data_IF_281249214393
#
_entry.id   IF_281249214393
#
_cell.length_a   1.000
_cell.length_b   1.000
_cell.length_c   1.000
_cell.angle_alpha   90.00
_cell.angle_beta   90.00
_cell.angle_gamma   90.00
#
_symmetry.space_group_name_H-M   'P 1'
#
loop_
_entity.id
_entity.type
_entity.pdbx_description
1 polymer ?
#
# COMPACT_ATOMS: atom_id res chain seq x y z
N UNK A 1 -4.47 -4.43 4.00
CA UNK A 1 -4.02 -3.78 2.89
C UNK A 1 -2.96 -2.30 2.90
N UNK A 2 -2.41 -1.93 1.90
CA UNK A 2 -2.39 -0.69 1.63
C UNK A 2 -2.10 -0.07 0.66
N UNK A 3 -2.94 0.66 0.24
CA UNK A 3 -2.80 1.44 -1.07
C UNK A 3 -1.85 2.97 -1.10
N UNK A 4 -0.71 3.26 -1.57
CA UNK A 4 0.02 4.66 -1.76
C UNK A 4 -0.01 5.13 -2.73
N UNK A 5 -0.80 6.36 -2.41
CA UNK A 5 -1.00 7.47 -3.06
C UNK A 5 -0.38 9.27 -2.70
N UNK A 6 0.61 9.49 -3.21
CA UNK A 6 1.30 11.04 -3.47
C UNK A 6 0.82 11.67 -4.20
N UNK A 7 0.26 13.26 -3.72
CA UNK A 7 -0.03 13.87 -4.59
C UNK A 7 0.66 15.61 -4.06
N UNK A 8 1.67 16.29 -4.95
CA UNK A 8 1.66 17.46 -4.95
C UNK A 8 0.62 18.82 -5.46
N UNK A 9 -0.04 19.44 -5.29
CA UNK A 9 -0.34 20.92 -5.68
C UNK A 9 -0.04 21.74 -6.24
N UNK A 10 1.47 21.50 -6.25
CA UNK A 10 2.18 22.66 -8.09
C UNK A 10 3.05 22.02 -8.49
N UNK A 11 3.14 22.71 -9.64
CA UNK A 11 4.44 22.36 -10.86
C UNK A 11 4.46 22.20 -12.12
N UNK A 12 5.42 22.64 -12.62
CA UNK A 12 5.96 22.99 -14.33
C UNK A 12 6.40 21.32 -14.85
N UNK A 13 6.12 21.21 -16.21
CA UNK A 13 6.28 20.00 -16.68
C UNK A 13 7.88 19.39 -17.14
N UNK A 14 8.33 19.89 -16.38
CA UNK A 14 9.79 19.05 -16.13
C UNK A 14 10.01 17.96 -15.25
N UNK A 15 8.99 18.29 -13.86
CA UNK A 15 9.02 17.34 -12.92
C UNK A 15 8.20 16.55 -12.16
N UNK A 16 8.34 15.44 -11.94
CA UNK A 16 6.56 14.52 -11.09
C UNK A 16 6.37 15.30 -9.87
N UNK A 17 5.13 15.85 -10.38
CA UNK A 17 4.47 15.84 -8.41
C UNK A 17 3.34 14.95 -8.27
N UNK A 18 3.63 14.03 -8.65
CA UNK A 18 2.25 12.78 -7.74
C UNK A 18 3.50 11.85 -8.38
N UNK A 19 2.75 10.45 -7.41
CA UNK A 19 2.78 9.17 -7.31
C UNK A 19 2.02 8.23 -6.75
N UNK A 20 1.48 8.09 -7.87
CA UNK A 20 -0.05 6.42 -7.28
C UNK A 20 0.74 4.99 -7.50
N UNK A 21 0.59 4.41 -6.59
CA UNK A 21 1.26 3.05 -6.72
C UNK A 21 0.22 2.30 -6.43
N UNK A 22 -0.76 1.14 -7.82
CA UNK A 22 -1.33 0.27 -6.79
C UNK A 22 -0.16 -1.14 -6.21
N UNK A 23 -0.83 -0.63 -5.01
CA UNK A 23 0.17 -2.02 -3.74
C UNK A 23 0.06 -3.04 -4.06
N UNK A 24 0.84 -4.25 -4.61
CA UNK A 24 0.57 -5.78 -4.82
C UNK A 24 -0.34 -6.03 -6.59
N UNK A 25 -0.82 -4.60 -6.97
CA UNK A 25 -1.49 -5.16 -7.88
C UNK A 25 -0.69 -4.42 -9.43
N UNK A 26 -1.81 -4.44 -10.85
CA UNK A 26 -1.66 -4.53 -11.45
C UNK A 26 -1.46 -2.77 -12.27
N UNK A 27 -0.82 -2.35 -12.99
CA UNK A 27 -1.16 -1.18 -13.64
C UNK A 27 -2.53 -0.79 -14.09
N UNK A 28 -3.10 0.69 -13.40
CA UNK A 28 -4.58 0.89 -13.66
C UNK A 28 -4.83 2.23 -13.68
N UNK A 29 -5.75 2.20 -14.05
CA UNK A 29 -6.17 3.70 -14.21
C UNK A 29 -8.03 4.34 -13.87
N UNK A 30 -7.86 4.82 -12.52
CA UNK A 30 -9.35 5.48 -12.36
C UNK A 30 -9.30 6.53 -12.23
N UNK A 31 -10.57 7.05 -13.23
CA UNK A 31 -10.28 8.62 -13.84
C UNK A 31 -9.37 9.14 -14.66
N UNK A 32 -8.38 10.23 -13.96
CA UNK A 32 -7.50 10.56 -14.89
C UNK A 32 -6.67 10.23 -14.34
N UNK A 33 -6.00 9.64 -12.79
CA UNK A 33 -5.45 9.04 -12.53
C UNK A 33 -4.66 7.80 -12.59
N UNK A 34 -3.28 7.55 -13.12
CA UNK A 34 -2.35 6.55 -13.64
C UNK A 34 -1.42 5.84 -12.25
N UNK A 35 -2.44 4.80 -11.64
CA UNK A 35 -1.99 3.62 -10.70
C UNK A 35 -0.72 2.69 -11.31
N UNK A 36 0.46 3.06 -11.23
CA UNK A 36 1.64 1.99 -11.20
C UNK A 36 1.88 0.94 -10.67
N UNK A 37 2.13 -0.67 -10.96
CA UNK A 37 1.77 -1.19 -10.41
C UNK A 37 2.43 -1.84 -9.88
N UNK A 38 2.53 -2.89 -8.93
CA UNK A 38 3.24 -3.32 -8.15
C UNK A 38 3.34 -4.67 -8.06
N UNK A 39 3.95 -5.23 -9.11
CA UNK A 39 3.40 -7.33 -9.12
C UNK A 39 4.66 -8.14 -8.80
N UNK A 40 6.09 -7.34 -8.70
CA UNK A 40 7.18 -7.60 -8.16
C UNK A 40 7.50 -8.68 -7.36
N UNK A 41 8.41 -9.50 -7.39
CA UNK A 41 8.79 -10.14 -6.54
C UNK A 41 9.39 -10.22 -5.00
N UNK A 42 8.21 -9.62 -3.74
CA UNK A 42 8.62 -9.74 -2.42
C UNK A 42 9.77 -10.87 -1.66
N UNK A 43 10.25 -10.80 -0.83
CA UNK A 43 11.19 -11.67 -0.21
C UNK A 43 11.41 -11.22 1.66
N UNK A 44 12.22 -12.19 2.02
CA UNK A 44 12.82 -12.13 3.53
C UNK A 44 13.83 -10.75 3.35
N UNK A 45 14.60 -10.33 2.65
CA UNK A 45 14.97 -9.42 2.34
C UNK A 45 15.22 -9.11 1.08
N UNK A 46 14.52 -8.21 0.35
CA UNK A 46 14.52 -7.48 -0.77
C UNK A 46 14.26 -6.16 -1.10
N UNK A 47 15.05 -5.39 -2.01
CA UNK A 47 14.92 -3.87 -2.71
C UNK A 47 14.77 -4.23 -3.94
N UNK A 48 13.64 -3.24 -4.60
CA UNK A 48 13.24 -3.18 -5.70
C UNK A 48 13.54 -1.84 -6.52
N UNK A 49 14.54 -1.03 -6.89
CA UNK A 49 14.26 -0.29 -7.42
C UNK A 49 13.51 -0.10 -9.15
N UNK A 50 12.29 0.18 -9.10
CA UNK A 50 11.37 0.21 -9.47
C UNK A 50 10.98 1.17 -10.59
N UNK A 51 11.42 1.30 -11.94
CA UNK A 51 11.88 2.78 -13.20
C UNK A 51 12.74 3.67 -12.60
N UNK A 52 12.78 4.75 -13.31
CA UNK A 52 13.59 5.95 -12.72
C UNK A 52 13.27 6.50 -11.87
N UNK A 53 12.14 6.06 -10.82
CA UNK A 53 11.70 7.81 -9.60
C UNK A 53 11.06 6.78 -9.21
N UNK A 54 10.72 5.43 -8.54
CA UNK A 54 10.27 4.95 -7.73
C UNK A 54 10.52 3.70 -7.43
N UNK A 55 10.28 2.89 -6.09
CA UNK A 55 10.56 1.94 -6.20
C UNK A 55 10.35 1.24 -4.43
N UNK A 56 10.41 -0.08 -4.04
CA UNK A 56 10.26 -0.71 -2.85
C UNK A 56 11.13 -1.70 -1.82
N UNK A 57 10.98 -1.52 -0.69
CA UNK A 57 11.83 -2.08 0.19
C UNK A 57 11.23 -3.79 1.15
N UNK A 58 11.12 -4.69 1.46
CA UNK A 58 10.35 -5.38 2.20
C UNK A 58 11.78 -6.32 2.84
N UNK A 59 10.94 -6.63 4.51
CA UNK A 59 11.83 -7.58 5.21
C UNK A 59 11.02 -8.53 5.40
N UNK A 60 11.69 -9.57 6.14
CA UNK A 60 10.79 -10.44 6.84
C UNK A 60 9.88 -11.58 5.92
N UNK A 61 9.91 -13.04 7.08
CA UNK A 61 10.06 -13.89 6.20
C UNK A 61 8.85 -14.85 6.74
N UNK A 62 7.70 -15.28 5.96
CA UNK A 62 6.57 -15.91 6.17
C UNK A 62 7.09 -17.40 5.85
N UNK A 63 6.82 -18.40 7.60
CA UNK A 63 7.10 -19.92 7.82
C UNK A 63 6.56 -20.45 6.64
N UNK A 64 6.74 -21.59 6.03
CA UNK A 64 5.90 -22.67 5.36
C UNK A 64 6.26 -22.53 3.65
N UNK A 65 6.29 -23.97 3.07
CA UNK A 65 6.26 -24.48 1.78
C UNK A 65 7.39 -24.02 0.37
N UNK A 66 7.30 -24.56 -0.42
CA UNK A 66 8.17 -24.05 -1.44
C UNK A 66 7.34 -22.78 -2.05
N UNK A 67 8.50 -21.74 -2.13
CA UNK A 67 8.00 -20.94 -2.14
C UNK A 67 7.85 -19.74 -3.66
N UNK A 68 6.74 -19.15 -4.01
CA UNK A 68 6.36 -18.71 -5.05
C UNK A 68 5.70 -16.82 -4.57
N UNK A 69 6.12 -16.32 -5.75
CA UNK A 69 5.46 -14.63 -6.07
C UNK A 69 4.38 -14.42 -4.92
N UNK A 70 3.50 -15.47 -5.02
CA UNK A 70 1.81 -15.36 -4.49
C UNK A 70 1.86 -15.07 -3.10
N UNK A 71 3.35 -15.62 -2.46
CA UNK A 71 3.37 -15.40 -0.64
C UNK A 71 2.92 -13.90 -0.25
N UNK A 72 3.89 -12.94 -1.47
CA UNK A 72 4.12 -11.99 -0.97
C UNK A 72 2.70 -10.66 -1.38
N UNK A 73 2.09 -11.74 -1.82
CA UNK A 73 0.72 -10.86 -2.35
C UNK A 73 -0.80 -11.50 -2.47
N UNK A 74 -0.98 -10.39 -1.46
CA UNK A 74 -2.29 -11.08 -0.69
C UNK A 74 -3.67 -10.87 -2.01
N UNK A 75 -4.66 -11.83 -2.56
CA UNK A 75 -5.45 -11.38 -3.34
C UNK A 75 -7.20 -11.51 -2.74
N UNK A 76 -7.57 -10.59 -2.98
CA UNK A 76 -9.27 -10.75 -2.24
C UNK A 76 -9.89 -11.88 -2.97
N UNK A 77 -10.81 -12.42 -2.11
CA UNK A 77 -11.40 -13.62 -1.96
C UNK A 77 -13.13 -13.19 -1.98
N UNK A 78 -13.52 -12.31 -1.80
CA UNK A 78 -14.64 -11.99 -1.80
C UNK A 78 -14.91 -10.44 -2.75
N UNK A 79 -16.16 -10.21 -2.56
CA UNK A 79 -17.11 -8.94 -3.67
C UNK A 79 -17.13 -7.60 -2.71
N UNK A 80 -16.03 -6.62 -3.07
CA UNK A 80 -15.46 -5.46 -2.78
C UNK A 80 -17.27 -4.44 -2.81
N UNK A 81 -17.59 -4.10 -2.21
CA UNK A 81 -18.98 -3.02 -2.43
C UNK A 81 -18.31 -1.50 -2.79
N UNK A 82 -17.24 -1.30 -3.20
CA UNK A 82 -16.63 0.20 -3.37
C UNK A 82 -16.55 0.21 -4.03
N UNK A 83 -16.59 1.55 -4.14
CA UNK A 83 -16.08 2.33 -5.82
C UNK A 83 -14.74 2.15 -6.43
N UNK A 84 -14.62 1.46 -7.39
CA UNK A 84 -13.07 1.78 -7.55
C UNK A 84 -12.27 0.18 -7.02
N UNK A 85 -13.38 -0.68 -6.99
CA UNK A 85 -13.16 -1.90 -6.39
C UNK A 85 -11.71 -2.77 -6.33
N UNK A 86 -11.56 -2.31 -7.99
CA UNK A 86 -10.43 -3.36 -8.75
C UNK A 86 -9.06 -2.72 -8.39
N UNK A 87 -9.44 -1.37 -7.64
CA UNK A 87 -7.55 -1.36 -6.90
C UNK A 87 -7.58 -1.76 -5.61
N UNK A 88 -8.38 -2.62 -5.03
CA UNK A 88 -8.60 -2.86 -3.66
C UNK A 88 -8.47 -4.91 -3.50
N UNK A 89 -8.28 -5.32 -5.02
CA UNK A 89 -7.97 -6.43 -4.92
C UNK A 89 -7.37 -7.65 -4.70
N UNK A 90 -5.93 -6.39 -4.39
CA UNK A 90 -4.54 -7.23 -4.47
C UNK A 90 -3.96 -6.09 -3.07
N UNK A 91 -3.27 -6.88 -2.28
CA UNK A 91 -2.29 -6.00 -1.90
C UNK A 91 -0.96 -7.09 -1.52
N UNK A 92 0.12 -5.94 -1.46
CA UNK A 92 1.29 -6.48 -1.01
C UNK A 92 1.45 -6.82 0.25
N UNK A 93 2.13 -7.77 0.81
CA UNK A 93 2.47 -8.19 2.18
C UNK A 93 3.96 -8.03 2.56
N UNK A 94 4.12 -7.74 3.88
CA UNK A 94 5.87 -8.11 4.33
C UNK A 94 5.71 -8.21 5.40
N UNK A 95 6.17 -9.51 5.95
CA UNK A 95 5.97 -10.52 7.67
C UNK A 95 6.91 -8.97 8.82
N UNK A 96 7.41 -8.45 8.04
CA UNK A 96 8.52 -7.32 9.48
C UNK A 96 7.98 -5.93 9.03
N UNK A 97 8.47 -5.37 7.95
CA UNK A 97 8.56 -4.06 7.29
C UNK A 97 8.37 -4.08 5.99
N UNK A 98 7.44 -2.94 5.42
CA UNK A 98 7.58 -2.40 4.17
C UNK A 98 7.52 -1.18 3.72
N UNK A 99 8.54 -0.61 2.91
CA UNK A 99 8.68 0.52 2.45
C UNK A 99 9.19 1.22 0.98
N UNK A 100 7.86 2.03 0.41
CA UNK A 100 8.13 2.69 -0.77
C UNK A 100 9.01 3.96 -0.39
N UNK A 101 9.52 3.90 -1.75
CA UNK A 101 10.03 5.27 -1.99
C UNK A 101 9.96 5.87 -3.83
N UNK A 102 9.75 7.45 -3.16
CA UNK A 102 9.94 7.96 -4.83
C UNK A 102 11.17 8.70 -5.08
N UNK A 103 11.88 9.11 -5.94
CA UNK A 103 12.63 9.75 -6.77
C UNK A 103 12.67 10.59 -7.44
N UNK A 104 13.10 11.59 -7.58
CA UNK A 104 13.29 12.98 -8.90
C UNK A 104 11.28 13.24 -9.08
N UNK A 105 10.97 13.40 -7.10
CA UNK A 105 9.82 14.02 -7.37
C UNK A 105 10.39 15.66 -6.92
N UNK A 106 9.23 16.42 -7.30
CA UNK A 106 10.04 18.50 -7.48
C UNK A 106 9.67 18.37 -5.87
N UNK A 107 10.40 19.42 -5.63
CA UNK A 107 10.71 20.19 -4.36
C UNK A 107 9.23 20.64 -3.91
N UNK A 108 8.84 20.49 -2.75
CA UNK A 108 7.73 21.28 -2.31
C UNK A 108 6.57 20.58 -1.68
N UNK A 109 5.31 20.66 -1.14
CA UNK A 109 4.82 19.72 -0.38
C UNK A 109 3.29 18.98 -1.10
N UNK A 110 4.18 17.59 -0.28
CA UNK A 110 3.08 16.69 -1.16
C UNK A 110 2.28 16.15 0.10
N UNK A 111 0.41 15.91 -0.52
CA UNK A 111 -0.03 15.69 0.30
C UNK A 111 0.31 13.60 0.27
N UNK A 112 0.00 13.03 1.19
CA UNK A 112 0.39 11.68 1.47
C UNK A 112 -0.74 11.11 1.70
N UNK A 113 -1.61 10.28 1.01
CA UNK A 113 -3.31 9.27 0.98
C UNK A 113 -2.52 7.81 0.95
N UNK A 114 -2.60 7.62 1.88
CA UNK A 114 -2.57 5.83 2.27
C UNK A 114 -4.14 5.21 2.18
N UNK A 115 -4.58 4.35 1.71
CA UNK A 115 -6.00 3.74 1.92
C UNK A 115 -5.43 2.31 2.40
N UNK A 116 -6.32 1.99 3.62
CA UNK A 116 -6.70 0.49 3.98
C UNK A 116 -7.26 -0.18 3.75
N UNK A 117 -7.44 -1.46 3.47
CA UNK A 117 -8.44 -2.49 3.14
C UNK A 117 -8.00 -3.85 3.84
N UNK A 118 -9.12 -4.06 5.18
CA UNK A 118 -8.48 -5.82 5.23
C UNK A 118 -9.12 -6.88 4.33
N UNK A 119 -9.14 -7.81 3.60
CA UNK A 119 -8.99 -8.63 2.38
C UNK A 119 -8.78 -9.53 2.89
N UNK A 120 -7.92 -9.99 3.83
CA UNK A 120 -7.35 -11.41 4.37
C UNK A 120 -8.00 -12.27 5.23
N UNK A 121 -8.34 -11.22 6.67
CA UNK A 121 -9.01 -11.62 7.63
C UNK A 121 -10.55 -11.10 7.50
N UNK A 122 -11.39 -12.51 7.71
CA UNK A 122 -12.78 -12.24 6.98
C UNK A 122 -13.62 -11.80 8.74
N UNK A 123 -14.91 -11.26 8.45
CA UNK A 123 -15.71 -11.07 9.10
C UNK A 123 -16.26 -12.57 9.53
N UNK A 124 -16.29 -13.65 9.01
CA UNK A 124 -16.80 -14.51 9.76
C UNK A 124 -16.34 -15.41 10.17
N UNK A 125 -17.06 -16.07 11.57
CA UNK A 125 -16.38 -17.18 12.31
C UNK A 125 -15.58 -18.10 11.86
N UNK A 126 -14.52 -17.76 11.18
CA UNK A 126 -13.22 -18.94 10.87
C UNK A 126 -12.46 -18.67 11.32
N UNK A 127 -11.24 -19.53 11.63
CA UNK A 127 -9.84 -19.07 11.94
C UNK A 127 -8.97 -18.15 11.13
N UNK A 128 -9.29 -17.84 9.95
CA UNK A 128 -9.10 -16.21 9.46
C UNK A 128 -10.08 -15.14 10.26
N UNK A 129 -10.85 -15.33 10.93
CA UNK A 129 -11.07 -14.04 11.41
C UNK A 129 -10.30 -13.56 13.20
N UNK A 130 -9.93 -14.34 13.50
CA UNK A 130 -8.90 -14.06 14.65
C UNK A 130 -7.60 -13.59 14.39
N UNK A 131 -6.76 -13.32 13.60
CA UNK A 131 -5.91 -12.67 12.97
C UNK A 131 -6.80 -11.00 13.28
N UNK A 132 -5.24 -10.22 13.89
CA UNK A 132 -5.20 -9.27 13.98
C UNK A 132 -3.85 -8.80 13.30
N UNK A 133 -4.19 -7.62 12.45
CA UNK A 133 -2.89 -6.81 11.83
C UNK A 133 -2.54 -5.43 12.61
N UNK A 134 -1.96 -5.06 13.13
CA UNK A 134 -1.60 -3.64 14.18
C UNK A 134 0.01 -3.67 13.32
N UNK A 135 0.22 -2.14 12.75
CA UNK A 135 1.48 -2.00 12.22
C UNK A 135 1.60 -0.54 12.41
N UNK A 136 2.80 0.11 12.43
CA UNK A 136 2.68 1.44 12.65
C UNK A 136 3.17 2.32 11.29
N UNK A 137 2.55 3.10 11.04
CA UNK A 137 3.05 4.03 9.51
C UNK A 137 3.87 5.09 9.79
N UNK A 138 4.97 5.59 8.99
CA UNK A 138 6.05 6.26 9.16
C UNK A 138 6.13 7.33 7.58
N UNK A 139 5.96 8.21 7.22
CA UNK A 139 6.25 9.15 6.45
C UNK A 139 7.65 9.89 6.73
N UNK A 140 8.66 9.89 5.65
CA UNK A 140 9.85 10.63 5.79
C UNK A 140 10.44 9.99 7.25
N UNK A 141 9.99 9.20 7.45
CA UNK A 141 11.16 9.02 9.00
C UNK A 141 10.13 9.16 10.33
N UNK A 142 9.13 9.86 10.19
CA UNK A 142 7.86 10.43 11.35
C UNK A 142 7.21 9.43 11.32
N UNK A 143 6.65 9.09 13.12
CA UNK A 143 5.93 8.04 13.04
C UNK A 143 4.27 8.95 13.25
N UNK A 144 3.47 8.78 11.91
CA UNK A 144 2.12 9.09 11.64
C UNK A 144 1.13 8.57 12.23
N UNK A 145 1.26 7.34 12.62
CA UNK A 145 0.43 5.97 13.17
C UNK A 145 1.10 5.44 13.77
N UNK A 146 0.64 5.05 14.73
CA UNK A 146 1.12 4.24 16.39
C UNK A 146 0.01 3.13 16.33
N UNK A 147 0.65 2.10 16.28
CA UNK A 147 -0.34 0.78 16.42
C UNK A 147 -1.96 0.94 15.43
N UNK A 148 -1.90 0.83 14.13
CA UNK A 148 -2.76 1.08 13.55
C UNK A 148 -3.33 0.10 13.16
N UNK A 149 -5.02 -0.38 13.77
CA UNK A 149 -5.66 -1.53 13.34
C UNK A 149 -6.54 -1.02 12.22
N UNK A 150 -6.68 -1.61 11.04
CA UNK A 150 -7.15 -1.24 9.70
C UNK A 150 -8.57 -1.87 10.14
N UNK A 151 -9.28 -2.59 10.44
CA UNK A 151 -10.23 -3.23 10.83
C UNK A 151 -10.95 -2.71 12.07
N UNK A 152 -10.27 -1.83 12.94
CA UNK A 152 -10.61 -0.54 14.31
C UNK A 152 -10.57 0.60 13.40
N UNK A 153 -10.20 1.41 12.38
CA UNK A 153 -9.98 1.74 11.89
C UNK A 153 -10.96 2.04 10.91
N UNK A 154 -11.31 1.27 10.26
CA UNK A 154 -12.31 1.07 9.37
C UNK A 154 -13.84 0.58 9.59
N UNK A 155 -14.03 0.17 10.81
CA UNK A 155 -15.27 -0.42 11.39
C UNK A 155 -15.49 -1.31 10.46
N UNK A 156 -14.87 -2.32 10.32
CA UNK A 156 -15.21 -3.41 9.96
C UNK A 156 -14.62 -4.13 9.23
N UNK A 157 -14.23 -5.09 8.16
CA UNK A 157 -13.92 -5.88 7.31
C UNK A 157 -14.17 -5.55 6.10
N UNK A 158 -13.50 -4.86 4.70
CA UNK A 158 -13.92 -4.98 3.66
C UNK A 158 -13.95 -3.47 3.51
N UNK A 159 -13.98 -2.59 4.27
CA UNK A 159 -14.28 -1.46 4.40
C UNK A 159 -12.99 -0.48 4.20
N UNK A 160 -12.95 0.56 3.60
CA UNK A 160 -11.84 1.05 3.02
C UNK A 160 -11.60 2.55 4.17
N UNK A 161 -10.77 2.53 4.68
CA UNK A 161 -10.23 3.56 5.51
C UNK A 161 -9.21 4.14 4.72
N UNK A 162 -8.95 5.65 4.88
CA UNK A 162 -7.74 6.34 4.42
C UNK A 162 -7.52 7.40 5.18
N UNK A 163 -6.05 7.05 5.57
CA UNK A 163 -5.47 8.35 6.41
C UNK A 163 -4.91 9.42 5.31
N UNK A 164 -5.27 10.78 5.36
CA UNK A 164 -4.45 11.65 4.74
C UNK A 164 -3.84 12.18 5.74
N UNK A 165 -2.28 12.35 5.33
CA UNK A 165 -1.37 12.81 5.84
C UNK A 165 -0.63 14.03 5.77
N UNK A 166 -0.45 15.10 6.59
CA UNK A 166 -0.80 16.28 5.94
C UNK A 166 1.07 16.92 5.27
N UNK A 167 0.86 17.64 4.76
CA UNK A 167 1.97 18.44 4.26
C UNK A 167 3.71 17.93 4.23
N UNK A 168 4.38 17.04 3.41
CA UNK A 168 5.55 16.54 3.58
C UNK A 168 6.21 17.25 2.46
N UNK A 169 7.33 17.88 3.27
CA UNK A 169 8.00 19.04 1.98
C UNK A 169 9.01 18.22 1.75
N UNK A 170 9.72 17.79 0.30
CA UNK A 170 10.50 17.18 -0.12
C UNK A 170 11.86 18.02 -0.42
#
# INVERSE_FOLDING_TARGET
>A
MEIFQMESREGRAAHRYSLHINCGGEKSTVGNVVYEGDQYEGGAAKFHPMIDYWGFSSTGHFWDHNRTINDYIAQNVSVLGMNHSGLYTRARLSPLSFTYYGRCLADGNYTVKIHFVEIIIRGNKSFHSLGRQIFNVYIQGKLESEDFDIVQAAQGVEKRTSSEQGNVNL
#
